data_IF_852148344328
#
_entry.id   IF_852148344328
#
_cell.length_a   1.000
_cell.length_b   1.000
_cell.length_c   1.000
_cell.angle_alpha   90.00
_cell.angle_beta   90.00
_cell.angle_gamma   90.00
#
_symmetry.space_group_name_H-M   'P 1'
#
loop_
_entity.id
_entity.type
_entity.pdbx_description
1 polymer ?
#
# COMPACT_ATOMS: atom_id res chain seq x y z
N UNK A 1 25.39 -13.16 -23.61
CA UNK A 1 24.51 -13.47 -22.69
C UNK A 1 23.09 -14.25 -23.09
N UNK A 2 23.15 -15.38 -23.24
CA UNK A 2 22.03 -15.77 -23.92
C UNK A 2 20.60 -14.93 -23.97
N UNK A 3 19.60 -14.89 -24.67
CA UNK A 3 18.44 -14.20 -24.90
C UNK A 3 17.84 -15.23 -23.87
N UNK A 4 16.91 -15.25 -23.00
CA UNK A 4 16.12 -16.51 -22.08
C UNK A 4 14.77 -16.43 -22.77
N UNK A 5 14.34 -17.44 -23.11
CA UNK A 5 12.82 -16.87 -24.02
C UNK A 5 12.24 -18.58 -22.95
N UNK A 6 12.50 -19.47 -21.88
CA UNK A 6 11.88 -19.67 -20.99
C UNK A 6 12.48 -20.22 -19.95
N UNK A 7 11.26 -20.00 -18.04
CA UNK A 7 11.41 -20.79 -17.16
C UNK A 7 11.14 -21.70 -16.84
N UNK A 8 11.73 -22.75 -16.86
CA UNK A 8 11.36 -24.37 -16.23
C UNK A 8 10.60 -24.05 -15.07
N UNK A 9 9.96 -24.62 -14.56
CA UNK A 9 9.54 -25.78 -12.96
C UNK A 9 9.57 -26.81 -13.10
N UNK A 10 9.70 -27.59 -11.44
CA UNK A 10 10.13 -29.16 -11.56
C UNK A 10 8.53 -29.45 -11.43
N UNK A 11 7.27 -28.81 -11.12
CA UNK A 11 6.08 -29.03 -10.99
C UNK A 11 5.11 -27.64 -11.02
N UNK A 12 3.74 -27.79 -10.81
CA UNK A 12 2.96 -26.80 -10.92
C UNK A 12 3.45 -25.49 -10.59
N UNK A 13 3.03 -24.16 -10.77
CA UNK A 13 3.77 -22.91 -10.30
C UNK A 13 2.91 -22.95 -8.31
N UNK A 14 4.15 -22.88 -7.36
CA UNK A 14 4.14 -22.52 -6.30
C UNK A 14 4.05 -21.33 -5.93
N UNK A 15 3.88 -20.46 -4.62
CA UNK A 15 3.91 -19.52 -4.32
C UNK A 15 5.40 -18.95 -4.03
N UNK A 16 6.40 -19.86 -3.99
CA UNK A 16 7.54 -19.36 -3.85
C UNK A 16 8.51 -19.06 -5.05
N UNK A 17 8.13 -20.19 -5.78
CA UNK A 17 8.11 -20.41 -7.82
C UNK A 17 8.03 -19.20 -8.42
N UNK A 18 6.45 -18.86 -7.74
CA UNK A 18 6.15 -17.50 -8.07
C UNK A 18 6.68 -15.99 -7.95
N UNK A 19 6.84 -15.81 -7.20
CA UNK A 19 7.70 -14.90 -6.30
C UNK A 19 8.96 -14.91 -7.23
N UNK A 20 10.06 -16.05 -7.01
CA UNK A 20 10.49 -16.01 -7.69
C UNK A 20 10.92 -15.44 -9.17
N UNK A 21 9.93 -15.97 -10.07
CA UNK A 21 9.74 -15.92 -11.85
C UNK A 21 8.88 -14.06 -11.42
N UNK A 22 8.57 -13.84 -10.61
CA UNK A 22 8.39 -12.01 -10.45
C UNK A 22 9.23 -11.36 -10.20
N UNK A 23 10.42 -11.82 -9.17
CA UNK A 23 11.34 -11.64 -9.09
C UNK A 23 12.72 -10.99 -10.95
N UNK A 24 12.99 -12.48 -11.25
CA UNK A 24 13.52 -12.52 -12.64
C UNK A 24 13.09 -11.47 -13.45
N UNK A 25 11.86 -12.02 -13.54
CA UNK A 25 10.78 -10.64 -14.89
C UNK A 25 11.19 -9.71 -14.49
N UNK A 26 11.05 -8.90 -13.34
CA UNK A 26 11.25 -7.50 -12.98
C UNK A 26 12.25 -6.83 -12.80
N UNK A 27 13.34 -7.48 -12.66
CA UNK A 27 14.74 -7.14 -11.49
C UNK A 27 15.91 -7.94 -12.90
N UNK A 28 15.38 -9.34 -13.28
CA UNK A 28 16.83 -9.75 -13.92
C UNK A 28 17.35 -9.13 -15.18
N UNK A 29 16.38 -8.56 -16.24
CA UNK A 29 16.85 -8.48 -17.36
C UNK A 29 18.08 -8.11 -17.62
N UNK A 30 19.20 -7.74 -16.70
CA UNK A 30 20.16 -6.57 -17.26
C UNK A 30 21.47 -8.50 -16.92
N UNK A 31 21.20 -9.11 -16.26
CA UNK A 31 21.53 -10.70 -15.94
C UNK A 31 21.28 -11.67 -16.51
N UNK A 32 19.86 -11.47 -17.20
CA UNK A 32 19.34 -12.58 -17.71
C UNK A 32 18.16 -11.88 -19.12
N UNK A 33 18.78 -11.04 -20.28
CA UNK A 33 18.47 -10.57 -21.11
C UNK A 33 17.00 -11.21 -21.86
N UNK A 34 15.88 -10.91 -22.05
CA UNK A 34 14.79 -11.52 -22.41
C UNK A 34 13.93 -12.21 -21.33
N UNK A 35 14.46 -12.62 -20.23
CA UNK A 35 13.52 -13.04 -18.66
C UNK A 35 12.01 -12.05 -18.49
N UNK A 36 12.01 -11.42 -19.31
CA UNK A 36 10.78 -10.30 -18.65
C UNK A 36 9.71 -11.22 -19.33
N UNK A 37 10.03 -11.47 -20.44
CA UNK A 37 9.16 -12.04 -21.83
C UNK A 37 9.30 -13.58 -22.09
N UNK A 38 9.73 -14.18 -21.25
CA UNK A 38 10.31 -15.80 -21.10
C UNK A 38 8.42 -16.64 -20.67
N UNK A 39 8.18 -17.51 -21.15
CA UNK A 39 7.31 -18.16 -21.46
C UNK A 39 7.75 -19.38 -19.92
N UNK A 40 6.57 -20.28 -19.78
CA UNK A 40 6.56 -20.76 -18.60
C UNK A 40 6.65 -22.49 -19.31
N UNK A 41 7.71 -23.12 -18.89
CA UNK A 41 7.56 -24.73 -18.63
C UNK A 41 7.49 -25.45 -17.32
N UNK A 42 7.22 -26.89 -17.98
CA UNK A 42 6.92 -27.79 -16.31
C UNK A 42 7.60 -29.21 -16.85
N UNK A 43 8.62 -29.12 -16.29
CA UNK A 43 10.02 -30.57 -17.11
C UNK A 43 9.90 -31.17 -15.08
N UNK A 44 9.37 -33.02 -15.71
CA UNK A 44 9.43 -33.27 -14.61
C UNK A 44 11.05 -33.73 -14.32
N UNK A 45 11.80 -33.69 -15.26
CA UNK A 45 13.44 -34.60 -15.70
C UNK A 45 14.17 -33.70 -15.90
N UNK A 46 15.09 -33.46 -16.17
CA UNK A 46 16.21 -32.93 -16.60
C UNK A 46 16.80 -33.35 -18.07
N UNK A 47 16.56 -32.72 -18.99
CA UNK A 47 17.12 -33.07 -20.16
C UNK A 47 18.63 -34.11 -20.15
N UNK A 48 18.42 -35.15 -20.41
CA UNK A 48 20.04 -36.38 -20.01
C UNK A 48 21.04 -35.74 -20.55
N UNK A 49 22.25 -35.30 -20.03
CA UNK A 49 23.11 -34.60 -20.04
C UNK A 49 23.69 -33.05 -20.68
N UNK A 50 22.20 -32.63 -20.33
CA UNK A 50 22.53 -31.10 -19.93
C UNK A 50 22.90 -30.56 -18.64
N UNK A 51 23.50 -29.81 -18.07
CA UNK A 51 23.33 -29.16 -17.07
C UNK A 51 22.63 -28.25 -16.85
N UNK A 52 22.08 -27.50 -15.89
CA UNK A 52 21.50 -26.17 -15.90
C UNK A 52 22.52 -25.09 -16.36
N UNK A 53 23.87 -24.80 -16.80
CA UNK A 53 24.52 -23.87 -17.44
C UNK A 53 24.23 -24.19 -18.61
N UNK A 54 24.39 -25.38 -19.39
CA UNK A 54 24.14 -25.41 -20.74
C UNK A 54 22.45 -24.89 -21.13
N UNK A 55 21.64 -25.34 -20.08
CA UNK A 55 20.21 -24.74 -20.65
C UNK A 55 20.19 -23.36 -20.87
N UNK A 56 20.90 -22.68 -19.97
CA UNK A 56 20.85 -21.01 -19.30
C UNK A 56 21.38 -20.73 -20.92
N UNK A 57 22.27 -21.23 -21.45
CA UNK A 57 23.29 -20.54 -22.37
C UNK A 57 21.82 -21.21 -24.04
N UNK A 58 21.48 -22.20 -23.78
CA UNK A 58 20.25 -22.06 -24.53
C UNK A 58 18.90 -21.36 -24.60
N UNK A 59 18.88 -20.45 -23.80
CA UNK A 59 17.54 -19.55 -23.27
C UNK A 59 16.80 -20.49 -21.91
N UNK A 60 17.21 -21.43 -21.36
CA UNK A 60 16.34 -21.50 -20.24
C UNK A 60 16.49 -21.29 -18.56
N UNK A 61 15.77 -20.62 -17.96
CA UNK A 61 15.98 -20.58 -16.54
C UNK A 61 15.72 -21.55 -15.99
N UNK A 62 16.22 -22.60 -15.12
CA UNK A 62 15.62 -23.40 -14.56
C UNK A 62 15.33 -22.86 -12.52
N UNK A 63 13.88 -23.10 -12.06
CA UNK A 63 14.07 -22.78 -10.84
C UNK A 63 13.44 -24.43 -10.40
N UNK A 64 13.96 -24.29 -9.44
CA UNK A 64 13.45 -25.41 -8.09
C UNK A 64 13.62 -26.75 -9.10
N UNK A 65 14.80 -27.03 -9.53
CA UNK A 65 14.84 -27.83 -10.66
C UNK A 65 16.55 -27.51 -11.22
N UNK A 66 17.13 -29.14 -11.26
CA UNK A 66 18.34 -29.61 -12.06
C UNK A 66 19.49 -28.92 -11.08
N UNK A 67 19.46 -29.13 -9.87
CA UNK A 67 20.63 -28.32 -9.21
C UNK A 67 21.53 -27.37 -9.45
N UNK A 68 20.92 -26.30 -10.23
CA UNK A 68 21.55 -25.22 -10.43
C UNK A 68 21.49 -23.66 -9.10
N UNK A 69 21.46 -22.62 -9.61
CA UNK A 69 21.76 -21.68 -9.12
C UNK A 69 20.21 -21.30 -8.31
N UNK A 70 19.28 -21.82 -8.82
CA UNK A 70 18.05 -20.87 -8.36
C UNK A 70 17.29 -22.86 -7.50
N UNK A 71 17.77 -23.47 -7.42
CA UNK A 71 17.75 -24.70 -7.01
C UNK A 71 17.81 -24.80 -5.43
N UNK A 72 17.11 -25.07 -4.35
CA UNK A 72 17.63 -25.29 -2.94
C UNK A 72 17.10 -26.64 -2.67
N UNK A 73 17.12 -27.52 -3.00
CA UNK A 73 16.77 -28.86 -2.82
C UNK A 73 18.03 -29.32 -2.47
N UNK A 74 19.32 -28.59 -3.15
CA UNK A 74 20.52 -29.48 -2.87
C UNK A 74 21.28 -28.30 -1.60
N UNK A 75 20.94 -27.31 -1.00
CA UNK A 75 21.73 -26.14 -0.82
C UNK A 75 21.37 -26.77 1.25
N UNK A 76 22.26 -26.83 1.73
CA UNK A 76 22.61 -26.73 3.17
C UNK A 76 22.30 -25.73 3.75
N UNK A 77 20.56 -25.43 4.01
CA UNK A 77 20.34 -24.65 5.08
C UNK A 77 18.31 -24.39 4.60
N UNK A 78 17.82 -23.87 5.55
CA UNK A 78 15.92 -23.58 4.77
C UNK A 78 16.67 -22.49 3.86
N UNK A 79 16.41 -22.43 2.93
CA UNK A 79 16.25 -21.55 1.92
C UNK A 79 15.09 -21.33 0.71
N UNK A 80 14.86 -20.45 0.09
CA UNK A 80 13.75 -21.20 -1.15
C UNK A 80 14.25 -20.85 -2.20
N UNK A 81 13.49 -21.18 -3.48
CA UNK A 81 13.57 -20.47 -4.74
C UNK A 81 13.85 -18.99 -5.13
N UNK A 82 12.92 -18.11 -4.11
CA UNK A 82 12.84 -17.18 -4.77
C UNK A 82 14.02 -16.49 -3.92
N UNK A 83 14.34 -16.45 -2.53
CA UNK A 83 15.56 -15.95 -1.93
C UNK A 83 16.76 -15.93 -2.54
N UNK A 84 16.66 -17.62 -3.09
CA UNK A 84 18.53 -17.57 -4.08
C UNK A 84 18.21 -16.79 -5.31
N UNK A 85 17.12 -16.18 -5.84
CA UNK A 85 16.93 -15.19 -6.98
C UNK A 85 17.45 -13.66 -6.35
N UNK A 86 16.53 -13.43 -5.35
CA UNK A 86 16.92 -11.75 -4.83
C UNK A 86 18.62 -11.90 -4.39
N UNK A 87 19.03 -12.93 -3.77
CA UNK A 87 20.17 -12.55 -3.40
C UNK A 87 20.90 -12.77 -4.95
N UNK A 88 21.32 -13.22 -5.76
CA UNK A 88 21.59 -13.79 -6.90
C UNK A 88 21.60 -12.34 -7.78
N UNK A 89 20.38 -11.32 -7.86
CA UNK A 89 20.22 -10.10 -8.40
C UNK A 89 20.56 -9.49 -7.68
N UNK A 90 20.92 -9.45 -6.09
CA UNK A 90 21.66 -8.73 -5.39
C UNK A 90 20.28 -7.29 -4.68
N UNK A 91 19.42 -7.96 -4.68
CA UNK A 91 17.90 -6.98 -4.33
C UNK A 91 17.38 -7.82 -2.67
N UNK A 92 18.03 -8.99 -2.19
CA UNK A 92 17.36 -9.70 -0.65
C UNK A 92 17.02 -8.12 -0.07
N UNK A 93 18.07 -7.22 0.44
CA UNK A 93 18.18 -6.03 1.20
C UNK A 93 16.83 -5.34 1.10
N UNK A 94 16.23 -5.23 -0.06
CA UNK A 94 15.34 -4.20 -1.00
C UNK A 94 13.79 -4.63 0.30
N UNK A 95 13.15 -2.93 1.07
CA UNK A 95 12.34 -3.22 1.79
C UNK A 95 10.92 -3.09 1.07
N UNK A 96 11.16 -3.18 -0.26
CA UNK A 96 9.78 -3.69 -1.64
C UNK A 96 9.50 -4.91 -1.24
N UNK A 97 10.48 -5.83 -1.51
CA UNK A 97 10.27 -7.06 -1.90
C UNK A 97 10.18 -8.23 -0.57
N UNK A 98 10.75 -7.06 0.76
CA UNK A 98 10.69 -8.26 1.52
C UNK A 98 9.55 -9.07 2.15
N UNK A 99 8.03 -8.49 2.23
CA UNK A 99 7.36 -9.33 2.59
C UNK A 99 6.92 -10.74 1.47
N UNK A 100 7.49 -10.16 -0.06
CA UNK A 100 7.18 -11.39 -0.76
C UNK A 100 8.17 -12.56 -0.42
N UNK A 101 9.51 -11.67 -0.26
CA UNK A 101 10.09 -13.20 0.31
C UNK A 101 9.96 -13.56 1.82
N UNK A 102 9.26 -13.36 2.33
CA UNK A 102 8.67 -13.97 3.73
C UNK A 102 7.48 -14.92 3.25
N UNK A 103 6.54 -14.06 2.28
CA UNK A 103 5.28 -15.04 2.03
C UNK A 103 5.82 -16.51 1.43
N UNK A 104 6.72 -16.43 -0.05
CA UNK A 104 7.36 -17.51 -0.04
C UNK A 104 8.00 -18.46 1.22
N UNK A 105 8.77 -18.06 1.90
CA UNK A 105 9.70 -18.75 2.92
C UNK A 105 8.70 -19.39 3.59
N UNK A 106 7.43 -18.60 3.62
CA UNK A 106 6.41 -18.90 5.03
C UNK A 106 5.77 -19.92 4.05
N UNK A 107 5.25 -20.14 2.99
CA UNK A 107 4.50 -21.03 2.07
C UNK A 107 5.75 -22.44 1.97
N UNK A 108 6.42 -22.34 1.54
CA UNK A 108 7.43 -23.10 1.36
C UNK A 108 7.81 -24.36 2.63
N UNK A 109 8.39 -23.41 3.52
CA UNK A 109 9.08 -24.09 4.67
C UNK A 109 8.15 -24.92 5.89
N UNK A 110 6.73 -24.03 5.91
CA UNK A 110 5.77 -24.70 6.74
C UNK A 110 4.44 -24.52 6.20
N UNK A 111 4.14 -24.81 4.96
CA UNK A 111 2.65 -24.39 4.44
C UNK A 111 1.78 -23.75 4.89
N UNK A 112 2.29 -22.60 5.06
CA UNK A 112 1.51 -21.05 5.63
C UNK A 112 1.75 -19.96 5.26
N UNK A 113 1.56 -19.59 3.77
CA UNK A 113 1.40 -18.44 3.05
C UNK A 113 0.20 -17.95 3.72
N UNK A 114 -0.94 -18.07 4.14
CA UNK A 114 -1.88 -17.92 5.09
C UNK A 114 -1.19 -17.89 6.82
N UNK A 115 -1.65 -16.71 7.75
CA UNK A 115 -1.21 -16.68 9.01
C UNK A 115 -2.76 -17.30 9.64
N UNK A 116 -4.17 -17.06 9.08
CA UNK A 116 -5.47 -17.24 9.55
C UNK A 116 -5.52 -18.93 9.89
N UNK A 117 -5.72 -19.11 10.87
CA UNK A 117 -6.68 -20.21 11.28
C UNK A 117 -7.73 -20.29 10.51
N UNK A 118 -8.66 -19.44 10.86
CA UNK A 118 -9.91 -19.47 10.16
C UNK A 118 -10.15 -20.49 8.63
N UNK A 119 -11.03 -20.72 8.48
CA UNK A 119 -11.31 -21.76 7.42
C UNK A 119 -11.38 -21.05 6.01
N UNK A 120 -12.33 -19.65 6.15
CA UNK A 120 -12.41 -18.70 5.17
C UNK A 120 -11.38 -18.21 4.75
N UNK A 121 -10.69 -17.59 5.62
CA UNK A 121 -9.67 -16.73 5.69
C UNK A 121 -9.11 -17.60 4.60
N UNK A 122 -7.84 -19.20 4.89
CA UNK A 122 -7.28 -20.16 4.60
C UNK A 122 -7.56 -20.24 2.78
N UNK A 123 -9.03 -20.35 2.55
CA UNK A 123 -9.41 -20.59 1.12
C UNK A 123 -9.58 -19.18 0.25
N UNK A 124 -9.62 -18.00 0.81
CA UNK A 124 -9.24 -17.17 0.22
C UNK A 124 -8.02 -16.01 -0.01
N UNK A 125 -7.39 -17.05 1.05
CA UNK A 125 -5.48 -16.84 1.19
C UNK A 125 -5.28 -16.94 -0.38
N UNK A 126 -3.86 -16.41 -0.90
CA UNK A 126 -3.22 -16.12 -1.97
C UNK A 126 -2.67 -17.83 -2.53
N UNK A 127 -2.05 -18.48 -1.61
CA UNK A 127 -1.69 -19.78 -1.77
C UNK A 127 -2.53 -20.49 -1.62
N UNK A 128 -3.95 -20.59 -0.93
CA UNK A 128 -5.04 -21.83 -1.49
C UNK A 128 -5.80 -21.33 -2.94
N UNK A 129 -5.74 -19.93 -3.11
CA UNK A 129 -5.94 -19.31 -4.75
C UNK A 129 -5.10 -20.24 -5.90
N UNK A 130 -3.85 -19.79 -5.66
CA UNK A 130 -2.86 -20.78 -6.14
C UNK A 130 -2.79 -22.33 -6.38
N UNK A 131 -3.04 -22.57 -5.40
CA UNK A 131 -3.66 -24.19 -5.39
C UNK A 131 -4.86 -24.32 -6.42
N UNK A 132 -5.98 -23.76 -5.95
CA UNK A 132 -7.14 -23.99 -6.77
C UNK A 132 -7.13 -23.59 -8.35
N UNK A 133 -6.13 -22.58 -8.74
CA UNK A 133 -5.86 -22.11 -10.20
C UNK A 133 -5.39 -23.41 -10.93
N UNK A 134 -4.31 -24.67 -9.89
CA UNK A 134 -3.54 -25.54 -10.56
C UNK A 134 -4.41 -26.35 -10.47
N UNK A 135 -5.31 -26.19 -9.89
CA UNK A 135 -6.31 -27.86 -9.59
C UNK A 135 -7.28 -27.59 -11.29
N UNK A 136 -7.70 -26.30 -11.56
CA UNK A 136 -8.44 -25.98 -12.29
C UNK A 136 -7.73 -26.12 -13.95
N UNK A 137 -6.68 -25.70 -13.37
CA UNK A 137 -6.20 -25.43 -14.93
C UNK A 137 -4.82 -26.02 -15.20
N UNK A 138 -4.78 -27.54 -14.78
CA UNK A 138 -3.86 -28.40 -14.73
C UNK A 138 -2.55 -28.33 -16.32
N UNK A 139 -3.00 -28.10 -17.22
CA UNK A 139 -2.25 -27.88 -18.28
C UNK A 139 -1.87 -26.54 -18.80
N UNK A 140 -2.22 -25.53 -18.36
CA UNK A 140 -2.12 -24.26 -18.61
C UNK A 140 -1.00 -23.54 -17.03
N UNK A 141 -0.49 -23.84 -16.90
CA UNK A 141 1.21 -23.35 -16.12
C UNK A 141 1.27 -21.69 -16.06
N UNK A 142 1.12 -21.58 -17.46
CA UNK A 142 1.27 -20.50 -17.99
C UNK A 142 0.21 -19.54 -17.52
N UNK A 143 -1.30 -19.49 -17.86
CA UNK A 143 -2.57 -18.62 -17.32
C UNK A 143 -2.52 -18.95 -15.67
N UNK A 144 -1.85 -20.00 -14.89
CA UNK A 144 -1.99 -19.65 -13.54
C UNK A 144 -1.06 -18.29 -13.62
N UNK A 145 0.46 -18.53 -13.83
CA UNK A 145 1.27 -17.23 -13.89
C UNK A 145 0.54 -15.74 -14.21
N UNK A 146 0.19 -15.88 -15.39
CA UNK A 146 -0.58 -14.53 -15.77
C UNK A 146 -1.19 -14.29 -15.54
N UNK A 147 -2.22 -14.95 -13.95
CA UNK A 147 -3.47 -14.44 -13.55
C UNK A 147 -2.60 -13.60 -11.57
N UNK A 148 -1.02 -14.47 -11.47
CA UNK A 148 -1.32 -13.95 -10.22
C UNK A 148 0.32 -12.69 -10.20
N UNK A 149 0.96 -13.26 -11.34
CA UNK A 149 1.78 -12.03 -11.26
C UNK A 149 1.18 -10.35 -11.80
N UNK A 150 0.48 -10.53 -11.72
CA UNK A 150 -0.16 -8.83 -12.23
C UNK A 150 -0.34 -8.67 -9.98
N UNK A 151 -1.06 -9.86 -9.48
CA UNK A 151 -1.32 -8.97 -8.03
C UNK A 151 0.32 -9.03 -6.88
N UNK A 152 0.97 -9.80 -7.57
CA UNK A 152 2.38 -9.47 -6.88
C UNK A 152 2.87 -8.37 -7.26
N UNK A 153 2.99 -7.87 -8.80
CA UNK A 153 3.39 -6.66 -9.31
C UNK A 153 2.71 -5.81 -8.22
N UNK A 154 1.44 -5.43 -8.54
CA UNK A 154 0.52 -4.45 -7.67
C UNK A 154 1.14 -4.29 -6.26
N UNK A 155 1.28 -5.59 -5.29
CA UNK A 155 1.62 -5.71 -4.24
C UNK A 155 3.37 -4.71 -4.07
N UNK A 156 4.03 -5.27 -4.74
CA UNK A 156 5.15 -4.84 -4.81
C UNK A 156 5.59 -3.38 -4.98
N UNK A 157 4.51 -2.67 -5.83
CA UNK A 157 4.30 -0.86 -6.29
C UNK A 157 3.70 -0.57 -5.18
N UNK A 158 3.20 -0.84 -4.33
CA UNK A 158 2.28 -0.48 -2.97
C UNK A 158 3.51 -0.67 -1.91
N UNK A 159 4.31 -1.67 -1.64
CA UNK A 159 5.54 -1.86 -0.81
C UNK A 159 6.94 -0.72 -1.02
N UNK A 160 6.97 -0.41 -2.61
CA UNK A 160 7.86 0.58 -2.96
C UNK A 160 7.68 1.75 -2.98
N UNK A 161 6.28 2.12 -2.89
CA UNK A 161 5.95 3.20 -2.30
C UNK A 161 6.19 3.55 -1.16
N UNK A 162 5.64 2.77 -0.23
CA UNK A 162 5.48 2.87 1.45
C UNK A 162 6.68 2.76 1.73
N UNK A 163 7.91 2.34 1.41
CA UNK A 163 9.45 1.51 1.36
C UNK A 163 10.00 2.91 1.11
N UNK A 164 9.71 3.46 -0.29
CA UNK A 164 10.92 4.65 -0.55
C UNK A 164 10.55 6.00 -1.13
N UNK A 165 9.07 5.56 -2.00
CA UNK A 165 8.93 6.75 -2.93
C UNK A 165 7.98 8.15 -1.62
N UNK A 166 7.07 7.52 -0.49
CA UNK A 166 6.50 8.52 0.47
C UNK A 166 7.49 8.93 1.14
N UNK A 167 8.33 7.79 1.83
CA UNK A 167 9.13 8.65 3.05
C UNK A 167 10.01 9.95 1.91
N UNK A 168 10.49 9.62 0.62
CA UNK A 168 11.61 10.33 0.31
C UNK A 168 11.05 11.66 -0.13
N UNK A 169 9.35 11.61 -0.51
CA UNK A 169 8.80 12.63 -0.89
C UNK A 169 8.44 13.45 0.09
N UNK A 170 8.38 13.00 1.39
CA UNK A 170 7.98 13.73 2.70
C UNK A 170 9.35 14.50 3.18
N UNK A 171 10.37 13.28 3.40
CA UNK A 171 11.65 14.28 4.11
C UNK A 171 11.90 15.51 3.18
N UNK A 172 11.54 15.46 1.73
CA UNK A 172 11.84 16.73 0.95
C UNK A 172 10.80 17.61 1.07
N UNK A 173 9.84 17.47 1.55
CA UNK A 173 8.78 18.57 1.69
C UNK A 173 9.28 19.00 3.20
N UNK A 174 9.79 18.08 4.53
CA UNK A 174 10.44 18.69 5.21
C UNK A 174 11.26 19.63 5.10
N UNK A 175 12.23 19.59 4.35
CA UNK A 175 13.75 19.93 4.19
C UNK A 175 13.02 21.31 3.29
N UNK A 176 11.97 21.75 2.76
CA UNK A 176 11.36 22.91 2.03
C UNK A 176 10.53 23.52 2.52
N UNK A 177 10.61 23.22 3.99
CA UNK A 177 9.62 23.75 5.14
C UNK A 177 7.59 23.95 4.72
N UNK A 178 7.82 22.87 3.56
CA UNK A 178 6.08 22.84 3.40
C UNK A 178 5.27 22.32 4.66
N UNK A 179 6.01 21.28 4.82
CA UNK A 179 5.34 21.13 5.98
C UNK A 179 5.03 21.70 7.60
N UNK A 180 3.92 21.36 8.01
CA UNK A 180 3.64 21.80 9.37
C UNK A 180 3.05 21.42 10.48
N UNK A 181 3.36 21.18 11.63
CA UNK A 181 3.20 20.34 12.72
C UNK A 181 2.53 21.09 13.78
N UNK A 182 1.89 20.64 14.47
CA UNK A 182 1.72 21.37 15.76
C UNK A 182 0.96 20.10 16.82
N UNK A 183 0.87 20.55 18.20
CA UNK A 183 0.36 19.63 19.26
C UNK A 183 -1.52 20.47 19.21
N UNK A 184 -2.47 19.20 19.25
CA UNK A 184 -3.61 19.94 19.90
C UNK A 184 -3.90 18.96 20.99
N UNK A 185 -4.74 19.99 22.06
CA UNK A 185 -5.14 18.65 23.41
C UNK A 185 -6.68 18.79 23.35
N UNK A 186 -7.27 17.39 23.21
CA UNK A 186 -8.80 17.44 22.89
C UNK A 186 -8.85 16.69 24.85
N UNK A 187 -9.84 16.92 24.77
CA UNK A 187 -10.27 16.27 26.08
C UNK A 187 -9.17 15.40 27.79
N UNK A 188 -7.76 16.36 27.38
CA UNK A 188 -6.81 15.85 27.84
C UNK A 188 -5.44 14.67 27.08
N UNK A 189 -5.92 14.69 26.08
CA UNK A 189 -5.44 13.59 24.90
C UNK A 189 -4.67 14.82 24.23
N UNK A 190 -3.02 14.51 24.29
CA UNK A 190 -2.65 14.91 23.04
C UNK A 190 -2.48 14.60 22.11
N UNK A 191 -2.88 15.22 20.61
CA UNK A 191 -3.23 15.07 19.36
C UNK A 191 -2.14 15.41 18.17
N UNK A 192 -1.26 14.49 18.05
CA UNK A 192 0.06 15.01 16.95
C UNK A 192 -0.55 15.52 15.49
N UNK A 193 -0.70 16.31 15.10
CA UNK A 193 -1.27 17.14 13.52
C UNK A 193 0.22 17.49 12.56
N UNK A 194 -0.35 17.09 11.71
CA UNK A 194 0.50 17.42 10.53
C UNK A 194 -0.33 18.03 9.20
N UNK A 195 0.31 19.08 8.46
CA UNK A 195 0.10 19.83 7.35
C UNK A 195 0.76 19.30 5.90
N UNK A 196 0.41 19.11 5.21
CA UNK A 196 0.84 18.67 3.97
C UNK A 196 0.10 19.20 2.95
N UNK A 197 1.21 19.55 1.62
CA UNK A 197 0.43 19.50 0.06
C UNK A 197 1.11 18.17 0.03
N UNK A 198 0.75 17.56 -0.98
CA UNK A 198 0.87 15.93 -1.26
C UNK A 198 -0.45 15.42 -2.80
N UNK A 199 0.09 15.40 -3.82
CA UNK A 199 -1.02 14.30 -5.08
C UNK A 199 -0.71 13.03 -4.59
N UNK A 200 -0.02 12.74 -3.47
CA UNK A 200 -0.30 10.90 -3.79
C UNK A 200 -1.67 10.53 -2.35
N UNK A 201 -2.31 9.81 -2.84
CA UNK A 201 -3.59 9.05 -1.89
C UNK A 201 -3.13 8.90 -0.97
N UNK A 202 -1.97 7.93 -1.03
CA UNK A 202 -1.47 6.82 0.34
C UNK A 202 -0.58 7.89 1.59
N UNK A 203 -0.27 9.41 0.89
CA UNK A 203 0.78 9.96 1.82
C UNK A 203 -0.17 9.71 3.47
N UNK A 204 -1.50 10.11 3.48
CA UNK A 204 -2.25 10.68 4.39
C UNK A 204 -1.71 9.24 5.63
N UNK A 205 -1.63 8.04 4.70
CA UNK A 205 -1.70 6.40 5.35
C UNK A 205 -0.26 6.11 5.97
N UNK A 206 0.74 6.79 4.86
CA UNK A 206 2.19 6.71 5.52
C UNK A 206 2.03 8.02 6.92
N UNK A 207 1.82 8.86 6.60
CA UNK A 207 1.68 9.69 8.12
C UNK A 207 0.97 9.32 9.54
N UNK A 208 0.36 8.05 9.38
CA UNK A 208 -0.65 7.64 10.49
C UNK A 208 0.38 6.44 11.13
N UNK A 209 0.99 6.33 9.98
CA UNK A 209 1.55 4.20 10.01
C UNK A 209 2.83 4.75 11.37
N UNK A 210 3.51 3.98 11.79
CA UNK A 210 4.57 3.97 12.53
C UNK A 210 6.01 4.40 12.20
N UNK A 211 5.81 4.34 10.73
CA UNK A 211 6.95 4.53 9.73
C UNK A 211 6.83 6.21 9.63
N UNK A 212 6.07 6.97 9.03
CA UNK A 212 5.50 8.31 8.86
C UNK A 212 5.19 9.01 9.84
N UNK A 213 5.46 8.42 11.06
CA UNK A 213 5.94 9.48 11.98
C UNK A 213 4.55 9.52 13.20
N UNK A 214 3.69 8.52 13.57
CA UNK A 214 2.63 8.29 13.88
C UNK A 214 1.47 9.37 14.57
N UNK A 215 1.29 10.35 13.10
CA UNK A 215 0.51 11.41 13.00
C UNK A 215 -0.96 11.51 13.56
N UNK A 216 -1.32 11.54 14.72
CA UNK A 216 -2.83 11.53 15.44
C UNK A 216 -4.00 12.41 14.10
N UNK A 217 -3.82 13.58 13.46
CA UNK A 217 -4.66 13.68 12.62
C UNK A 217 -3.68 14.45 11.58
N UNK A 218 -3.79 14.02 10.15
CA UNK A 218 -3.34 14.61 8.90
C UNK A 218 -4.36 15.10 8.03
N UNK A 219 -3.76 16.80 7.59
CA UNK A 219 -4.97 17.62 6.99
C UNK A 219 -3.57 17.65 5.24
N UNK A 220 -4.22 17.10 4.21
CA UNK A 220 -3.48 16.79 3.34
C UNK A 220 -4.54 17.47 2.19
N UNK A 221 -3.60 18.49 1.17
CA UNK A 221 -3.93 19.45 0.47
C UNK A 221 -3.23 19.06 -0.74
N UNK A 222 -4.50 18.46 -2.05
CA UNK A 222 -3.77 18.71 -3.32
C UNK A 222 -3.74 19.98 -3.78
N UNK A 223 -2.91 20.18 -5.36
CA UNK A 223 -2.70 21.24 -5.81
C UNK A 223 -4.05 21.37 -6.85
N UNK A 224 -5.08 20.88 -6.69
CA UNK A 224 -6.67 21.22 -7.24
C UNK A 224 -6.97 22.44 -6.28
N UNK A 225 -6.69 22.19 -5.09
CA UNK A 225 -6.95 23.16 -3.73
C UNK A 225 -7.76 22.20 -2.18
N UNK A 226 -8.11 21.10 -2.88
CA UNK A 226 -9.27 20.08 -2.19
C UNK A 226 -8.23 19.28 -0.55
N UNK A 227 -8.78 19.76 0.15
CA UNK A 227 -8.32 19.33 1.82
C UNK A 227 -8.96 18.30 2.67
N UNK A 228 -8.34 17.14 2.52
CA UNK A 228 -8.61 16.08 3.55
C UNK A 228 -8.27 15.75 4.54
N UNK A 229 -8.86 15.86 5.29
CA UNK A 229 -8.55 15.56 6.94
C UNK A 229 -9.01 14.12 7.60
N UNK A 230 -7.74 13.08 7.58
CA UNK A 230 -7.46 12.06 8.23
C UNK A 230 -7.62 12.16 9.47
N UNK A 231 -7.86 10.81 10.39
CA UNK A 231 -7.45 10.28 11.59
C UNK A 231 -6.96 9.23 11.85
N UNK A 232 -6.37 8.78 13.19
CA UNK A 232 -5.40 7.59 13.44
C UNK A 232 -7.30 6.87 14.39
N UNK A 233 -7.88 5.95 13.48
CA UNK A 233 -9.45 5.85 14.46
C UNK A 233 -8.80 5.38 15.76
N UNK A 234 -7.72 4.46 16.22
CA UNK A 234 -7.86 4.05 17.43
C UNK A 234 -7.35 4.71 18.77
N UNK A 235 -7.44 6.49 18.07
CA UNK A 235 -7.19 7.81 19.49
C UNK A 235 -8.77 7.85 19.74
N UNK A 236 -10.15 7.34 18.92
CA UNK A 236 -10.91 8.16 19.19
C UNK A 236 -11.41 9.46 19.10
N UNK A 237 -10.74 10.33 17.76
CA UNK A 237 -10.58 11.64 18.16
C UNK A 237 -12.10 12.01 17.53
N UNK A 238 -12.80 13.38 18.34
CA UNK A 238 -14.38 13.67 17.75
C UNK A 238 -14.01 14.71 16.87
N UNK A 239 -14.64 14.62 15.71
CA UNK A 239 -14.30 15.83 14.70
C UNK A 239 -15.23 16.48 14.69
N UNK A 240 -16.80 16.63 15.50
CA UNK A 240 -17.93 17.21 15.45
C UNK A 240 -17.57 18.83 15.51
N UNK A 241 -17.30 19.14 16.56
CA UNK A 241 -16.38 20.73 16.86
C UNK A 241 -15.26 20.95 15.34
N UNK A 242 -14.78 20.08 14.83
CA UNK A 242 -14.44 20.18 14.15
C UNK A 242 -14.94 20.55 12.71
N UNK A 243 -15.89 19.73 12.12
CA UNK A 243 -16.64 20.31 11.04
C UNK A 243 -18.12 21.31 11.19
N UNK A 244 -18.19 22.19 12.32
CA UNK A 244 -18.38 22.92 12.90
C UNK A 244 -17.51 24.57 12.15
N UNK A 245 -16.73 24.30 12.76
CA UNK A 245 -15.57 25.21 12.40
C UNK A 245 -15.37 25.19 11.16
N UNK A 246 -15.16 24.36 10.48
CA UNK A 246 -14.76 24.08 8.66
C UNK A 246 -15.54 24.76 8.05
N UNK A 247 -17.19 24.30 8.59
CA UNK A 247 -18.25 24.94 8.12
C UNK A 247 -19.05 25.98 7.72
N UNK A 248 -18.62 26.55 9.22
CA UNK A 248 -18.70 28.22 9.63
C UNK A 248 -17.52 28.82 8.81
N UNK A 249 -15.83 28.36 8.81
CA UNK A 249 -15.51 29.19 7.40
C UNK A 249 -15.53 29.48 5.90
N UNK A 250 -15.94 28.08 5.50
CA UNK A 250 -16.64 27.67 4.47
C UNK A 250 -17.74 29.01 4.58
N UNK A 251 -18.47 28.66 4.75
CA UNK A 251 -19.84 29.68 4.54
C UNK A 251 -19.30 31.50 4.79
N UNK A 252 -18.50 31.51 5.58
CA UNK A 252 -17.76 32.97 5.57
C UNK A 252 -17.09 33.26 4.28
N UNK A 253 -16.15 32.15 4.20
CA UNK A 253 -15.18 32.59 3.10
C UNK A 253 -15.67 32.55 1.56
N UNK A 254 -16.95 32.07 1.16
CA UNK A 254 -17.60 32.61 0.34
C UNK A 254 -18.90 32.86 0.20
N UNK A 255 -19.29 34.15 0.94
CA UNK A 255 -19.77 34.94 1.60
C UNK A 255 -21.45 34.78 1.80
N UNK A 256 -21.42 33.40 2.11
CA UNK A 256 -22.74 32.90 2.07
C UNK A 256 -23.54 33.42 3.47
N UNK A 257 -24.76 34.11 3.44
CA UNK A 257 -25.34 34.34 4.71
C UNK A 257 -26.53 33.59 4.78
N UNK A 258 -25.89 32.71 5.92
CA UNK A 258 -26.93 31.65 6.05
C UNK A 258 -26.88 31.23 7.86
N UNK A 259 -27.98 31.35 8.68
CA UNK A 259 -27.80 31.08 10.23
C UNK A 259 -28.04 29.70 10.14
N UNK A 260 -27.01 29.00 11.14
CA UNK A 260 -26.77 27.20 11.21
C UNK A 260 -26.94 27.41 12.19
N UNK A 261 -27.67 26.48 13.54
CA UNK A 261 -26.56 26.08 14.85
C UNK A 261 -25.60 25.14 14.68
N UNK A 262 -24.75 24.99 15.59
CA UNK A 262 -23.73 24.17 15.42
C UNK A 262 -24.18 22.54 15.48
N UNK A 263 -25.34 22.51 15.84
CA UNK A 263 -25.71 21.04 15.82
C UNK A 263 -25.97 20.79 14.81
N UNK A 264 -26.29 21.60 13.31
CA UNK A 264 -27.02 21.44 12.21
C UNK A 264 -25.22 21.37 11.58
N UNK A 265 -24.24 22.16 11.82
CA UNK A 265 -23.58 21.78 11.48
C UNK A 265 -22.19 20.62 11.59
N UNK A 266 -22.48 19.86 12.75
CA UNK A 266 -22.01 19.05 13.04
C UNK A 266 -22.42 17.82 12.91
N UNK A 267 -23.67 17.43 12.16
CA UNK A 267 -24.11 16.31 11.13
C UNK A 267 -23.07 15.74 10.11
N UNK A 268 -22.77 14.27 10.01
CA UNK A 268 -22.28 13.52 9.57
C UNK A 268 -22.97 13.70 7.93
N UNK A 269 -22.48 13.71 6.68
CA UNK A 269 -22.73 13.27 5.99
C UNK A 269 -21.98 14.80 5.00
N UNK A 270 -22.60 15.34 3.81
CA UNK A 270 -22.62 16.94 3.38
C UNK A 270 -23.94 17.85 3.88
N UNK A 271 -23.83 18.48 4.25
CA UNK A 271 -24.88 19.49 4.59
C UNK A 271 -25.00 20.67 3.16
N UNK A 272 -26.36 20.79 3.09
CA UNK A 272 -27.07 21.04 1.54
C UNK A 272 -26.18 22.00 1.03
N UNK A 273 -26.18 22.74 2.29
CA UNK A 273 -26.00 24.80 2.08
C UNK A 273 -24.46 25.03 1.55
N UNK A 274 -23.90 23.75 2.49
CA UNK A 274 -22.43 24.10 2.62
C UNK A 274 -22.03 22.21 1.97
N UNK A 275 -21.93 22.09 0.58
CA UNK A 275 -21.53 21.12 0.22
C UNK A 275 -20.43 20.26 0.23
N UNK A 276 -19.35 21.77 0.36
CA UNK A 276 -17.66 20.87 0.14
C UNK A 276 -16.99 20.43 1.43
N UNK A 277 -18.08 20.08 2.21
CA UNK A 277 -17.05 19.03 3.30
C UNK A 277 -18.12 18.24 3.68
N UNK A 278 -17.57 17.00 3.84
CA UNK A 278 -18.27 15.48 4.15
C UNK A 278 -17.47 14.89 5.47
N UNK A 279 -18.12 14.70 6.33
CA UNK A 279 -18.10 14.53 7.38
C UNK A 279 -18.71 12.69 7.64
N UNK A 280 -17.35 11.73 7.58
CA UNK A 280 -17.90 10.36 7.83
C UNK A 280 -17.60 9.94 9.23
N UNK A 281 -18.46 9.68 10.12
CA UNK A 281 -18.20 9.01 11.06
C UNK A 281 -17.56 7.48 11.07
N UNK A 282 -17.84 6.76 10.00
CA UNK A 282 -17.42 5.48 9.74
C UNK A 282 -15.29 5.23 9.89
N UNK A 283 -15.19 6.33 8.81
CA UNK A 283 -13.91 6.28 8.70
C UNK A 283 -13.14 6.97 9.60
N UNK A 284 -14.03 7.93 10.02
CA UNK A 284 -13.77 9.14 11.28
C UNK A 284 -12.35 10.24 10.48
N UNK A 285 -13.48 10.64 8.67
CA UNK A 285 -12.76 11.73 8.31
C UNK A 285 -14.01 12.58 8.12
N UNK A 286 -12.91 14.09 7.66
CA UNK A 286 -13.34 14.97 7.39
C UNK A 286 -13.01 15.10 5.58
N UNK A 287 -13.50 15.34 4.88
CA UNK A 287 -13.30 15.65 3.31
C UNK A 287 -13.83 16.46 2.05
N UNK A 288 -13.04 17.41 1.64
CA UNK A 288 -12.85 18.41 0.72
C UNK A 288 -12.64 17.86 -0.53
N UNK A 289 -13.97 16.53 -0.98
CA UNK A 289 -13.88 15.87 -2.20
C UNK A 289 -13.30 14.54 -2.25
N UNK A 290 -12.00 14.24 -0.95
CA UNK A 290 -11.65 12.71 -1.14
C UNK A 290 -10.59 12.55 -2.09
N UNK A 291 -10.09 11.38 -2.73
CA UNK A 291 -8.89 10.99 -3.35
C UNK A 291 -9.74 11.30 -4.59
N UNK A 292 -10.64 11.31 -4.82
CA UNK A 292 -11.35 11.54 -6.23
C UNK A 292 -12.69 12.99 -6.61
N UNK A 293 -12.46 13.95 -6.22
CA UNK A 293 -13.44 15.28 -6.05
C UNK A 293 -14.45 15.19 -6.73
N UNK A 294 -14.91 14.90 -7.82
CA UNK A 294 -16.18 14.86 -8.73
C UNK A 294 -16.92 16.04 -8.87
N UNK A 295 -17.57 16.28 -8.57
CA UNK A 295 -18.67 18.07 -8.49
C UNK A 295 -18.09 18.84 -7.34
N UNK A 296 -17.39 18.15 -6.37
CA UNK A 296 -17.31 18.95 -5.13
C UNK A 296 -16.13 20.01 -5.85
N UNK A 297 -16.30 21.02 -4.77
CA UNK A 297 -15.86 22.00 -5.59
C UNK A 297 -14.22 22.27 -4.26
N UNK A 298 -13.07 22.68 -4.83
CA UNK A 298 -12.09 22.88 -3.89
C UNK A 298 -12.36 23.93 -2.42
N UNK A 299 -12.55 23.94 -1.21
CA UNK A 299 -12.06 24.55 -0.19
C UNK A 299 -12.40 25.86 -0.43
N UNK A 300 -12.74 27.06 -0.30
CA UNK A 300 -12.50 28.46 -0.15
C UNK A 300 -11.57 28.89 0.86
N UNK A 301 -11.53 28.27 1.57
CA UNK A 301 -10.68 28.22 2.74
C UNK A 301 -8.87 28.09 2.90
N UNK A 302 -8.74 29.45 3.31
CA UNK A 302 -7.43 29.87 2.88
C UNK A 302 -6.27 28.72 3.51
N UNK A 303 -5.31 28.14 2.98
CA UNK A 303 -4.33 26.94 3.70
C UNK A 303 -3.35 27.55 4.67
N UNK A 304 -3.16 28.86 5.02
CA UNK A 304 -2.44 29.34 5.64
C UNK A 304 -3.27 29.48 7.04
N UNK A 305 -4.64 29.52 7.17
CA UNK A 305 -5.84 29.35 8.18
C UNK A 305 -6.39 28.25 8.59
N UNK A 306 -5.96 26.89 8.33
CA UNK A 306 -5.98 25.48 8.64
C UNK A 306 -5.50 25.41 9.71
N UNK A 307 -4.22 25.26 10.21
CA UNK A 307 -3.68 25.20 11.10
C UNK A 307 -4.48 25.85 12.52
N UNK A 308 -4.92 27.04 12.49
CA UNK A 308 -6.15 27.86 13.46
C UNK A 308 -6.86 26.91 13.20
N UNK A 309 -7.68 26.55 12.17
CA UNK A 309 -9.28 26.25 12.48
C UNK A 309 -9.19 24.67 13.01
N UNK A 310 -7.88 23.97 12.67
CA UNK A 310 -7.84 22.79 13.42
C UNK A 310 -7.64 22.68 14.84
N UNK A 311 -6.74 23.86 15.03
CA UNK A 311 -6.93 23.53 16.66
C UNK A 311 -8.21 24.16 17.21
N UNK A 312 -8.66 25.11 17.22
CA UNK A 312 -9.70 25.73 17.88
C UNK A 312 -11.05 24.61 17.68
N UNK A 313 -11.05 24.28 16.68
CA UNK A 313 -11.77 22.46 16.28
C UNK A 313 -11.66 21.63 16.84
N UNK A 314 -10.67 21.28 17.23
CA UNK A 314 -10.18 19.79 17.61
C UNK A 314 -9.85 19.87 19.31
N UNK A 315 -9.99 21.62 19.83
CA UNK A 315 -9.61 21.59 21.26
C UNK A 315 -11.20 21.74 22.01
N UNK A 316 -12.03 21.73 20.97
CA UNK A 316 -13.69 22.51 21.43
C UNK A 316 -13.63 23.71 22.17
N UNK A 317 -12.51 24.60 21.89
CA UNK A 317 -13.01 25.65 22.17
C UNK A 317 -13.86 26.08 22.08
N UNK A 318 -14.64 26.62 21.08
CA UNK A 318 -15.77 27.13 20.49
C UNK A 318 -17.21 26.31 20.82
N UNK A 319 -17.24 25.32 20.58
CA UNK A 319 -18.00 24.39 21.13
C UNK A 319 -18.04 23.04 20.99
N UNK A 320 -18.57 22.31 22.44
CA UNK A 320 -18.09 20.90 22.78
C UNK A 320 -19.68 20.30 22.16
N UNK A 321 -19.41 19.32 21.73
CA UNK A 321 -20.67 17.75 21.19
C UNK A 321 -20.96 17.59 22.66
N UNK A 322 -20.30 17.50 23.66
CA UNK A 322 -20.78 16.72 24.99
C UNK A 322 -21.34 18.14 25.83
N UNK A 323 -22.35 17.93 26.48
CA UNK A 323 -22.93 18.53 27.56
C UNK A 323 -21.84 18.60 28.88
N UNK A 324 -21.49 20.19 28.90
CA UNK A 324 -20.71 20.12 30.39
C UNK A 324 -21.23 20.11 30.95
N UNK A 325 -21.73 18.09 32.08
CA UNK A 325 -22.13 18.41 33.37
C UNK A 325 -21.65 19.30 34.40
#
# INVERSE_FOLDING_TARGET
MANIKVIVLPVRPQPDTLVAIFLLKRFGKEKFPGVEDAALEIWQTMPVGKSAEVLEEEGHILIDIGGGKFDHHNQKGKTTASQLVADYLGISEDASIAKLLEYAYRDDIFGKGTVSEDSIDRAFGLSAIIYTLNKNLPKNPQKVMDIILPILISHHNEELKRTKELPEEFNKKMEDGTVRTLEVKQRGKKLKVIFIDSESPSMSGYLRSQNGGKFDVVAQRSQTGHVNILTRQAKHIDLRSLAVVLRLEEISARGRNLEFSAADLSRTGRVKEVPEWYYDRATNTIQNGGVNPKEVEPTAIFWEKMPQLLTVGLSEEIWSPIESK
#
